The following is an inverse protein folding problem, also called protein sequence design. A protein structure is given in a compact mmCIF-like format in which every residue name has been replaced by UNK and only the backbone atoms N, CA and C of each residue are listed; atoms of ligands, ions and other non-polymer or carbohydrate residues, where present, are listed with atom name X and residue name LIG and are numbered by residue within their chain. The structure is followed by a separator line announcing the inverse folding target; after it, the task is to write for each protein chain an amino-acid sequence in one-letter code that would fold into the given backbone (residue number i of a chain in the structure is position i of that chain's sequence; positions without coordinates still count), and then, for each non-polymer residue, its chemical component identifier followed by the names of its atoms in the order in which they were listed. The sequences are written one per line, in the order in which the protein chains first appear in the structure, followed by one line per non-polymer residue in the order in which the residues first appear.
data_IF_474894608792
#
_entry.id   IF_474894608792
#
_cell.length_a   1.000
_cell.length_b   1.000
_cell.length_c   1.000
_cell.angle_alpha   90.00
_cell.angle_beta   90.00
_cell.angle_gamma   90.00
#
_symmetry.space_group_name_H-M   'P 1'
#
loop_
_entity.id
_entity.type
_entity.pdbx_description
1 polymer ?
2 polymer ?
3 non-polymer ?
4 non-polymer ?
5 water ?
#
# COMPACT_ATOMS: atom_id res chain seq x y z
N UNK A 6 11.46 22.18 -9.28
CA UNK A 6 12.82 22.68 -9.36
C UNK A 6 13.84 21.54 -9.34
N UNK A 7 13.97 20.88 -8.19
CA UNK A 7 14.99 19.85 -8.00
C UNK A 7 14.42 18.52 -8.47
N UNK A 8 14.95 18.01 -9.58
CA UNK A 8 14.53 16.74 -10.16
C UNK A 8 15.78 15.88 -10.36
N UNK A 9 15.85 14.76 -9.67
CA UNK A 9 16.94 13.82 -9.86
C UNK A 9 16.62 12.86 -11.00
N UNK A 10 17.67 12.29 -11.59
CA UNK A 10 17.55 11.40 -12.74
C UNK A 10 17.98 10.00 -12.30
N UNK A 11 17.00 9.13 -12.07
CA UNK A 11 17.25 7.76 -11.65
C UNK A 11 16.39 6.81 -12.49
N UNK A 12 16.87 5.58 -12.62
CA UNK A 12 16.13 4.56 -13.34
C UNK A 12 15.00 4.02 -12.48
N UNK A 13 13.82 3.89 -13.07
CA UNK A 13 12.66 3.34 -12.38
C UNK A 13 12.61 1.83 -12.59
N UNK A 14 12.27 1.11 -11.52
CA UNK A 14 12.09 -0.34 -11.58
C UNK A 14 10.75 -0.70 -10.95
N UNK A 15 9.96 -1.50 -11.67
CA UNK A 15 8.70 -2.01 -11.16
C UNK A 15 8.93 -3.37 -10.52
N UNK A 16 8.25 -3.60 -9.39
CA UNK A 16 8.30 -4.91 -8.75
C UNK A 16 7.33 -5.89 -9.39
N UNK A 17 6.52 -5.45 -10.35
CA UNK A 17 5.79 -6.35 -11.20
C UNK A 17 6.72 -6.93 -12.27
N UNK A 18 6.28 -8.02 -12.89
CA UNK A 18 7.02 -8.57 -14.00
C UNK A 18 6.74 -7.74 -15.26
N UNK A 19 7.32 -8.16 -16.38
CA UNK A 19 7.18 -7.39 -17.62
C UNK A 19 5.72 -7.31 -18.06
N UNK A 20 4.98 -8.41 -17.94
CA UNK A 20 3.58 -8.43 -18.37
C UNK A 20 2.65 -7.79 -17.35
N UNK A 21 3.10 -7.56 -16.12
CA UNK A 21 2.22 -7.05 -15.09
C UNK A 21 1.29 -8.07 -14.49
N UNK A 22 1.43 -9.34 -14.84
CA UNK A 22 0.60 -10.42 -14.30
C UNK A 22 1.19 -11.05 -13.05
N UNK A 23 2.46 -10.77 -12.75
CA UNK A 23 3.11 -11.28 -11.55
C UNK A 23 3.55 -10.12 -10.69
N UNK A 24 3.20 -10.17 -9.40
CA UNK A 24 3.60 -9.15 -8.44
C UNK A 24 4.61 -9.76 -7.47
N UNK A 25 5.82 -9.24 -7.49
CA UNK A 25 6.86 -9.66 -6.55
C UNK A 25 6.93 -8.70 -5.37
N UNK A 26 7.42 -9.21 -4.26
CA UNK A 26 7.66 -8.39 -3.06
C UNK A 26 9.02 -7.68 -3.13
N UNK A 27 9.36 -7.12 -4.29
CA UNK A 27 10.68 -6.55 -4.53
C UNK A 27 10.74 -5.06 -4.23
N UNK A 28 9.86 -4.53 -3.36
CA UNK A 28 9.92 -3.11 -3.05
C UNK A 28 11.23 -2.72 -2.40
N UNK A 29 11.85 -3.63 -1.64
CA UNK A 29 13.08 -3.29 -0.94
C UNK A 29 14.25 -3.14 -1.90
N UNK A 30 14.37 -4.05 -2.87
CA UNK A 30 15.48 -3.97 -3.82
C UNK A 30 15.25 -2.83 -4.82
N UNK A 31 14.00 -2.60 -5.21
CA UNK A 31 13.71 -1.51 -6.14
C UNK A 31 14.07 -0.17 -5.54
N UNK A 32 13.62 0.09 -4.31
CA UNK A 32 13.90 1.37 -3.67
C UNK A 32 15.39 1.53 -3.38
N UNK A 33 16.06 0.45 -2.97
CA UNK A 33 17.50 0.51 -2.78
C UNK A 33 18.22 0.82 -4.10
N UNK A 34 17.72 0.27 -5.20
CA UNK A 34 18.32 0.55 -6.49
C UNK A 34 18.11 2.00 -6.92
N UNK A 35 17.02 2.63 -6.45
CA UNK A 35 16.74 4.00 -6.85
C UNK A 35 17.71 4.96 -6.20
N UNK A 36 17.93 4.82 -4.89
CA UNK A 36 18.75 5.79 -4.17
C UNK A 36 20.24 5.55 -4.37
N UNK A 37 20.65 4.37 -4.81
CA UNK A 37 22.07 4.07 -4.99
C UNK A 37 22.56 4.24 -6.43
N UNK A 38 21.67 4.11 -7.41
CA UNK A 38 22.06 4.28 -8.80
C UNK A 38 22.32 5.76 -9.11
N UNK A 39 22.87 6.00 -10.30
CA UNK A 39 23.21 7.35 -10.73
C UNK A 39 22.99 7.48 -12.22
N UNK A 40 22.58 8.70 -12.64
CA UNK A 40 22.58 9.12 -14.04
C UNK A 40 21.79 8.14 -14.92
N UNK A 41 20.70 7.62 -14.40
CA UNK A 41 19.87 6.72 -15.19
C UNK A 41 20.49 5.36 -15.45
N UNK A 42 21.24 4.82 -14.50
CA UNK A 42 21.78 3.48 -14.58
C UNK A 42 21.16 2.63 -13.48
N UNK A 43 21.71 1.43 -13.28
CA UNK A 43 21.22 0.51 -12.25
C UNK A 43 22.36 0.14 -11.31
N UNK A 44 22.10 0.26 -10.02
CA UNK A 44 23.08 -0.15 -9.01
C UNK A 44 23.21 -1.67 -8.99
N UNK A 45 24.39 -2.14 -8.57
CA UNK A 45 24.70 -3.56 -8.58
C UNK A 45 24.30 -4.18 -7.24
N UNK A 46 23.01 -4.50 -7.12
CA UNK A 46 22.49 -5.26 -5.99
C UNK A 46 22.27 -6.72 -6.35
N UNK A 47 22.91 -7.20 -7.43
CA UNK A 47 22.70 -8.57 -7.88
C UNK A 47 23.32 -9.58 -6.92
N UNK A 48 24.40 -9.20 -6.23
CA UNK A 48 25.01 -10.11 -5.28
C UNK A 48 24.12 -10.39 -4.08
N UNK A 49 23.14 -9.51 -3.81
CA UNK A 49 22.25 -9.69 -2.67
C UNK A 49 20.94 -10.36 -3.03
N UNK A 50 20.51 -10.25 -4.29
CA UNK A 50 19.18 -10.70 -4.68
C UNK A 50 19.23 -12.09 -5.32
N UNK A 51 20.33 -12.40 -6.01
CA UNK A 51 20.40 -13.66 -6.75
C UNK A 51 20.90 -14.81 -5.90
N UNK A 52 21.82 -14.54 -4.97
CA UNK A 52 22.50 -15.59 -4.20
C UNK A 52 21.51 -16.25 -3.24
N UNK A 53 20.63 -17.09 -3.81
CA UNK A 53 19.73 -17.95 -3.04
C UNK A 53 18.86 -17.15 -2.08
N UNK A 54 18.52 -15.92 -2.43
CA UNK A 54 17.74 -15.04 -1.56
C UNK A 54 16.26 -15.35 -1.75
N UNK A 55 15.63 -15.89 -0.70
CA UNK A 55 14.20 -16.20 -0.76
C UNK A 55 13.34 -14.95 -0.80
N UNK A 56 13.88 -13.80 -0.42
CA UNK A 56 13.13 -12.55 -0.39
C UNK A 56 13.11 -11.84 -1.73
N UNK A 57 13.75 -12.38 -2.75
CA UNK A 57 13.80 -11.78 -4.08
C UNK A 57 12.94 -12.58 -5.04
N UNK A 58 12.15 -11.88 -5.85
CA UNK A 58 11.21 -12.50 -6.79
C UNK A 58 10.28 -13.47 -6.06
N UNK A 59 9.85 -13.08 -4.86
CA UNK A 59 8.96 -13.89 -4.04
C UNK A 59 7.57 -13.29 -4.12
N UNK A 60 6.59 -14.12 -4.51
CA UNK A 60 5.22 -13.63 -4.68
C UNK A 60 4.45 -13.56 -3.38
N UNK A 61 5.00 -14.05 -2.28
CA UNK A 61 4.29 -14.17 -1.01
C UNK A 61 4.77 -13.17 0.03
N UNK A 62 6.08 -13.09 0.27
CA UNK A 62 6.62 -12.22 1.30
C UNK A 62 7.90 -11.56 0.79
N UNK A 63 8.27 -10.47 1.44
CA UNK A 63 9.46 -9.71 1.13
C UNK A 63 10.60 -10.01 2.07
N UNK A 64 11.47 -9.02 2.26
CA UNK A 64 12.64 -9.18 3.12
C UNK A 64 12.22 -9.01 4.57
N UNK A 65 12.86 -9.77 5.45
CA UNK A 65 12.59 -9.64 6.88
C UNK A 65 12.98 -8.24 7.37
N UNK A 66 12.21 -7.75 8.34
CA UNK A 66 12.38 -6.37 8.78
C UNK A 66 13.72 -6.19 9.47
N UNK A 67 14.06 -7.10 10.39
CA UNK A 67 15.35 -7.00 11.08
C UNK A 67 16.49 -7.29 10.11
N UNK A 68 16.28 -8.21 9.17
CA UNK A 68 17.29 -8.49 8.16
C UNK A 68 17.49 -7.29 7.24
N UNK A 69 16.42 -6.52 6.98
CA UNK A 69 16.56 -5.32 6.17
C UNK A 69 17.22 -4.19 6.94
N UNK A 70 17.02 -4.11 8.27
CA UNK A 70 17.70 -3.11 9.07
C UNK A 70 19.21 -3.26 8.97
N UNK A 71 19.70 -4.50 8.98
CA UNK A 71 21.14 -4.73 8.85
C UNK A 71 21.61 -4.49 7.43
N UNK A 72 20.77 -4.76 6.43
CA UNK A 72 21.16 -4.56 5.04
C UNK A 72 21.36 -3.07 4.73
N UNK A 73 20.54 -2.20 5.33
CA UNK A 73 20.69 -0.77 5.10
C UNK A 73 22.01 -0.25 5.65
N UNK A 74 22.47 -0.80 6.78
CA UNK A 74 23.74 -0.38 7.35
C UNK A 74 24.90 -0.83 6.47
N UNK A 75 24.79 -2.00 5.83
CA UNK A 75 25.86 -2.49 4.98
C UNK A 75 26.02 -1.64 3.73
N UNK A 76 24.91 -1.18 3.15
CA UNK A 76 24.92 -0.41 1.92
C UNK A 76 25.03 1.09 2.16
N UNK A 77 25.32 1.51 3.40
CA UNK A 77 25.44 2.93 3.76
C UNK A 77 24.14 3.68 3.44
N UNK A 78 23.02 3.10 3.83
CA UNK A 78 21.71 3.73 3.70
C UNK A 78 21.36 4.29 5.08
N UNK A 79 21.44 5.61 5.22
CA UNK A 79 21.31 6.24 6.52
C UNK A 79 19.96 6.93 6.68
N UNK A 80 19.47 6.97 7.92
CA UNK A 80 18.30 7.78 8.26
C UNK A 80 18.69 9.26 8.21
N UNK A 81 17.77 10.11 7.75
CA UNK A 81 18.05 11.53 7.69
C UNK A 81 18.19 12.07 9.12
N UNK A 82 19.16 12.97 9.33
CA UNK A 82 19.40 13.48 10.69
C UNK A 82 18.20 14.26 11.21
N UNK A 83 18.00 14.17 12.51
CA UNK A 83 16.87 14.82 13.17
C UNK A 83 17.16 16.31 13.30
N UNK A 84 16.81 17.05 12.26
CA UNK A 84 17.00 18.50 12.26
C UNK A 84 15.73 19.19 12.75
N UNK A 85 15.85 20.51 12.96
CA UNK A 85 14.70 21.29 13.42
C UNK A 85 13.61 21.34 12.36
N UNK A 86 14.00 21.49 11.09
CA UNK A 86 13.02 21.46 10.01
C UNK A 86 12.36 20.09 9.89
N UNK A 87 13.08 19.03 10.26
CA UNK A 87 12.48 17.71 10.28
C UNK A 87 11.56 17.54 11.49
N UNK A 88 11.95 18.11 12.63
CA UNK A 88 11.15 17.96 13.85
C UNK A 88 9.80 18.67 13.71
N UNK A 89 9.78 19.83 13.04
CA UNK A 89 8.53 20.55 12.85
C UNK A 89 7.56 19.76 11.97
N UNK A 90 8.09 19.08 10.96
CA UNK A 90 7.26 18.26 10.08
C UNK A 90 6.74 17.05 10.83
N UNK A 91 7.58 16.46 11.66
CA UNK A 91 7.24 15.26 12.43
C UNK A 91 6.16 15.54 13.47
N UNK A 92 6.17 16.75 14.02
CA UNK A 92 5.14 17.14 14.99
C UNK A 92 3.83 17.39 14.27
N UNK A 93 3.92 17.97 13.06
CA UNK A 93 2.73 18.12 12.23
C UNK A 93 2.21 16.77 11.76
N UNK A 94 3.09 15.81 11.53
CA UNK A 94 2.65 14.47 11.15
C UNK A 94 1.95 13.77 12.30
N UNK A 95 2.32 14.09 13.54
CA UNK A 95 1.63 13.51 14.68
C UNK A 95 0.20 14.04 14.80
N UNK A 96 -0.03 15.29 14.40
CA UNK A 96 -1.36 15.87 14.43
C UNK A 96 -2.15 15.62 13.15
N UNK A 97 -1.52 15.06 12.12
CA UNK A 97 -2.17 14.76 10.86
C UNK A 97 -2.80 15.99 10.21
N UNK A 98 -2.18 17.15 10.42
CA UNK A 98 -2.69 18.42 9.90
C UNK A 98 -1.78 18.87 8.76
N UNK A 99 -2.38 19.48 7.74
CA UNK A 99 -1.65 19.94 6.56
C UNK A 99 -2.16 21.32 6.16
N UNK A 100 -1.94 22.30 7.04
CA UNK A 100 -2.33 23.68 6.75
C UNK A 100 -1.26 24.34 5.89
N UNK A 101 -1.33 25.67 5.74
CA UNK A 101 -0.41 26.37 4.85
C UNK A 101 1.00 26.39 5.42
N UNK A 102 1.15 26.65 6.73
CA UNK A 102 2.47 26.68 7.32
C UNK A 102 3.13 25.30 7.29
N UNK A 103 2.34 24.25 7.50
CA UNK A 103 2.88 22.89 7.40
C UNK A 103 3.24 22.57 5.95
N UNK A 104 2.39 22.97 5.01
CA UNK A 104 2.67 22.70 3.60
C UNK A 104 3.90 23.45 3.12
N UNK A 105 4.11 24.67 3.62
CA UNK A 105 5.32 25.42 3.27
C UNK A 105 6.56 24.79 3.91
N UNK A 106 6.44 24.35 5.17
CA UNK A 106 7.55 23.64 5.80
C UNK A 106 7.83 22.31 5.10
N UNK A 107 6.78 21.64 4.62
CA UNK A 107 6.97 20.41 3.86
C UNK A 107 7.68 20.70 2.53
N UNK A 108 7.33 21.80 1.88
CA UNK A 108 7.97 22.15 0.63
C UNK A 108 9.46 22.44 0.82
N UNK A 109 9.81 23.16 1.90
CA UNK A 109 11.20 23.44 2.17
C UNK A 109 11.95 22.22 2.70
N UNK A 110 11.26 21.35 3.44
CA UNK A 110 11.90 20.14 3.95
C UNK A 110 12.29 19.20 2.81
N UNK A 111 11.34 18.92 1.91
CA UNK A 111 11.63 18.02 0.79
C UNK A 111 12.67 18.64 -0.13
N UNK A 112 12.57 19.95 -0.37
CA UNK A 112 13.54 20.61 -1.24
C UNK A 112 14.95 20.55 -0.65
N UNK A 113 15.07 20.78 0.66
CA UNK A 113 16.38 20.76 1.30
C UNK A 113 16.98 19.36 1.29
N UNK A 114 16.16 18.35 1.59
CA UNK A 114 16.69 16.98 1.65
C UNK A 114 17.07 16.46 0.27
N UNK A 115 16.26 16.79 -0.75
CA UNK A 115 16.59 16.35 -2.10
C UNK A 115 17.85 17.04 -2.62
N UNK A 116 18.09 18.29 -2.23
CA UNK A 116 19.27 19.00 -2.69
C UNK A 116 20.54 18.47 -2.02
N UNK A 117 20.52 18.35 -0.69
CA UNK A 117 21.73 18.03 0.06
C UNK A 117 21.95 16.54 0.23
N UNK A 118 20.88 15.73 0.25
CA UNK A 118 21.01 14.31 0.49
C UNK A 118 20.51 13.45 -0.66
N UNK A 119 20.00 14.07 -1.73
CA UNK A 119 19.56 13.32 -2.90
C UNK A 119 18.21 12.66 -2.70
N UNK A 120 17.90 11.67 -3.53
CA UNK A 120 16.62 10.98 -3.41
C UNK A 120 16.48 10.29 -2.06
N UNK A 121 15.26 10.32 -1.53
CA UNK A 121 14.96 9.72 -0.23
C UNK A 121 14.19 8.43 -0.41
N UNK A 122 14.45 7.48 0.49
CA UNK A 122 13.70 6.22 0.52
C UNK A 122 12.78 6.24 1.74
N UNK A 123 11.49 6.05 1.51
CA UNK A 123 10.50 6.02 2.58
C UNK A 123 10.09 4.57 2.84
N UNK A 124 10.32 4.10 4.06
CA UNK A 124 9.82 2.81 4.52
C UNK A 124 8.66 3.10 5.46
N UNK A 125 7.48 2.56 5.13
CA UNK A 125 6.27 2.89 5.84
C UNK A 125 5.38 1.66 5.86
N UNK A 126 4.37 1.63 6.73
CA UNK A 126 3.34 0.58 6.63
C UNK A 126 2.67 0.63 5.26
N UNK A 127 2.29 -0.54 4.77
CA UNK A 127 1.61 -0.63 3.49
C UNK A 127 0.22 -0.02 3.56
N UNK A 128 -0.25 0.47 2.43
CA UNK A 128 -1.59 1.07 2.36
C UNK A 128 -2.67 0.01 2.22
N UNK A 129 -2.41 -1.04 1.45
CA UNK A 129 -3.39 -2.08 1.23
C UNK A 129 -2.88 -3.47 1.54
N UNK A 130 -1.97 -3.57 2.51
CA UNK A 130 -1.40 -4.86 2.89
C UNK A 130 -0.98 -4.80 4.34
N UNK A 131 -0.83 -5.98 4.95
CA UNK A 131 -0.46 -6.08 6.35
C UNK A 131 1.03 -5.81 6.59
N UNK A 132 1.83 -5.77 5.54
CA UNK A 132 3.28 -5.67 5.66
C UNK A 132 3.73 -4.22 5.54
N UNK A 133 5.03 -4.02 5.34
CA UNK A 133 5.60 -2.70 5.10
C UNK A 133 5.87 -2.50 3.61
N UNK A 134 6.07 -1.25 3.23
CA UNK A 134 6.32 -0.90 1.84
C UNK A 134 7.44 0.13 1.78
N UNK A 135 8.11 0.18 0.63
CA UNK A 135 9.22 1.10 0.40
C UNK A 135 9.00 1.81 -0.92
N UNK A 136 9.12 3.15 -0.90
CA UNK A 136 9.04 3.97 -2.09
C UNK A 136 10.06 5.10 -1.96
N UNK A 137 10.22 5.87 -3.03
CA UNK A 137 11.29 6.85 -3.11
C UNK A 137 10.77 8.22 -3.53
N UNK A 138 11.29 9.25 -2.86
CA UNK A 138 11.05 10.64 -3.22
C UNK A 138 12.26 11.10 -4.03
N UNK A 139 12.05 11.38 -5.30
CA UNK A 139 13.15 11.67 -6.22
C UNK A 139 13.11 13.09 -6.75
N UNK A 140 11.98 13.78 -6.74
CA UNK A 140 11.92 15.15 -7.20
C UNK A 140 10.80 15.91 -6.53
N UNK A 141 10.75 17.21 -6.80
CA UNK A 141 9.70 18.07 -6.28
C UNK A 141 9.43 19.21 -7.26
N UNK A 142 8.18 19.66 -7.28
CA UNK A 142 7.75 20.73 -8.18
C UNK A 142 6.84 21.66 -7.38
N UNK A 143 7.37 22.83 -7.02
CA UNK A 143 6.60 23.79 -6.24
C UNK A 143 5.52 24.48 -7.07
N UNK A 144 5.64 24.47 -8.39
CA UNK A 144 4.66 25.14 -9.24
C UNK A 144 3.33 24.41 -9.23
N UNK A 145 3.36 23.08 -9.30
CA UNK A 145 2.14 22.29 -9.35
C UNK A 145 1.86 21.69 -7.97
N UNK A 146 2.78 21.92 -7.04
CA UNK A 146 2.70 21.42 -5.67
C UNK A 146 2.68 19.89 -5.63
N UNK A 147 3.58 19.27 -6.40
CA UNK A 147 3.60 17.81 -6.48
C UNK A 147 5.00 17.23 -6.25
N UNK A 148 5.04 15.96 -5.85
CA UNK A 148 6.29 15.25 -5.57
C UNK A 148 6.48 14.14 -6.59
N UNK A 149 7.72 13.92 -7.04
CA UNK A 149 8.06 12.85 -7.96
C UNK A 149 8.34 11.59 -7.15
N UNK A 150 7.48 10.59 -7.29
CA UNK A 150 7.53 9.36 -6.49
C UNK A 150 7.96 8.21 -7.37
N UNK A 151 8.95 7.44 -6.90
CA UNK A 151 9.33 6.18 -7.53
C UNK A 151 8.75 5.05 -6.67
N UNK A 152 7.52 4.65 -6.99
CA UNK A 152 6.85 3.56 -6.31
C UNK A 152 6.86 2.34 -7.23
N UNK A 153 7.53 1.27 -6.78
CA UNK A 153 7.67 0.08 -7.61
C UNK A 153 6.35 -0.61 -7.91
N UNK A 154 5.28 -0.29 -7.17
CA UNK A 154 3.96 -0.83 -7.51
C UNK A 154 3.42 -0.26 -8.81
N UNK A 155 3.87 0.92 -9.21
CA UNK A 155 3.42 1.54 -10.45
C UNK A 155 4.29 1.09 -11.62
N UNK A 156 3.88 1.49 -12.83
CA UNK A 156 4.62 1.18 -14.04
C UNK A 156 5.61 2.27 -14.44
N UNK A 157 5.59 3.40 -13.76
CA UNK A 157 6.47 4.52 -14.10
C UNK A 157 6.50 5.47 -12.91
N UNK A 158 7.49 6.37 -12.87
CA UNK A 158 7.45 7.43 -11.86
C UNK A 158 6.18 8.24 -11.98
N UNK A 159 5.72 8.78 -10.85
CA UNK A 159 4.42 9.44 -10.80
C UNK A 159 4.53 10.74 -10.02
N UNK A 160 3.88 11.78 -10.53
CA UNK A 160 3.80 13.07 -9.86
C UNK A 160 2.53 13.07 -9.00
N UNK A 161 2.71 13.04 -7.68
CA UNK A 161 1.61 12.97 -6.73
C UNK A 161 1.54 14.26 -5.92
N UNK A 162 0.31 14.63 -5.54
CA UNK A 162 0.10 15.85 -4.78
C UNK A 162 0.80 15.79 -3.43
N UNK A 163 1.06 16.97 -2.87
CA UNK A 163 1.80 17.05 -1.61
C UNK A 163 1.05 16.38 -0.46
N UNK A 164 -0.27 16.57 -0.41
CA UNK A 164 -1.03 16.01 0.72
C UNK A 164 -1.10 14.49 0.62
N UNK A 165 -1.11 13.94 -0.60
CA UNK A 165 -1.07 12.48 -0.73
C UNK A 165 0.27 11.92 -0.27
N UNK A 166 1.37 12.58 -0.65
CA UNK A 166 2.68 12.19 -0.13
C UNK A 166 2.74 12.44 1.37
N UNK A 167 2.12 13.52 1.84
CA UNK A 167 2.11 13.84 3.26
C UNK A 167 1.38 12.75 4.05
N UNK A 168 0.28 12.22 3.51
CA UNK A 168 -0.42 11.14 4.17
C UNK A 168 0.40 9.86 4.20
N UNK A 169 1.22 9.63 3.17
CA UNK A 169 2.12 8.47 3.18
C UNK A 169 3.17 8.62 4.28
N UNK A 170 3.74 9.81 4.44
CA UNK A 170 4.69 10.07 5.51
C UNK A 170 4.04 9.89 6.88
N UNK A 171 2.75 10.20 6.99
CA UNK A 171 2.06 10.08 8.27
C UNK A 171 2.08 8.63 8.76
N UNK A 172 1.94 7.66 7.84
CA UNK A 172 1.95 6.26 8.24
C UNK A 172 3.28 5.88 8.90
N UNK A 173 4.38 6.47 8.44
CA UNK A 173 5.70 6.11 8.93
C UNK A 173 6.11 6.89 10.17
N UNK A 174 5.44 8.00 10.48
CA UNK A 174 5.87 8.86 11.58
C UNK A 174 4.80 9.10 12.64
N UNK A 175 3.55 8.69 12.42
CA UNK A 175 2.51 8.84 13.43
C UNK A 175 2.41 7.57 14.26
N UNK A 176 2.25 7.76 15.58
CA UNK A 176 2.21 6.63 16.51
C UNK A 176 0.96 5.78 16.37
N UNK A 177 -0.07 6.26 15.66
CA UNK A 177 -1.28 5.48 15.49
C UNK A 177 -1.03 4.23 14.65
N UNK A 178 -0.22 4.36 13.59
CA UNK A 178 -0.01 3.29 12.63
C UNK A 178 1.28 2.50 12.86
N UNK A 179 2.13 2.94 13.78
CA UNK A 179 3.40 2.28 14.01
C UNK A 179 3.21 1.07 14.92
N UNK A 180 3.58 -0.11 14.41
CA UNK A 180 3.47 -1.35 15.17
C UNK A 180 4.76 -1.60 15.94
N UNK A 181 4.87 -2.76 16.57
CA UNK A 181 6.09 -3.10 17.30
C UNK A 181 7.26 -3.46 16.39
N UNK A 182 6.98 -3.88 15.15
CA UNK A 182 8.02 -4.17 14.17
C UNK A 182 8.14 -3.10 13.11
N UNK A 183 7.80 -1.85 13.46
CA UNK A 183 7.92 -0.71 12.57
C UNK A 183 9.10 0.18 12.95
N UNK A 184 10.12 -0.40 13.60
CA UNK A 184 11.29 0.37 13.99
C UNK A 184 12.14 0.77 12.80
N UNK A 185 11.94 0.15 11.63
CA UNK A 185 12.68 0.51 10.43
C UNK A 185 12.00 1.61 9.65
N UNK A 186 10.77 1.98 10.00
CA UNK A 186 10.05 2.99 9.25
C UNK A 186 10.71 4.36 9.39
N UNK A 187 10.70 5.12 8.31
CA UNK A 187 11.31 6.43 8.31
C UNK A 187 11.83 6.77 6.92
N UNK A 188 12.53 7.89 6.85
CA UNK A 188 13.11 8.38 5.60
C UNK A 188 14.61 8.12 5.61
N UNK A 189 15.10 7.49 4.55
CA UNK A 189 16.51 7.14 4.40
C UNK A 189 17.08 7.85 3.18
N UNK A 190 18.41 7.82 3.07
CA UNK A 190 19.09 8.43 1.93
C UNK A 190 20.44 7.76 1.73
N UNK A 191 20.97 7.93 0.52
CA UNK A 191 22.27 7.38 0.17
C UNK A 191 23.37 8.17 0.88
N UNK A 192 24.13 7.48 1.75
CA UNK A 192 25.18 8.14 2.52
C UNK A 192 26.36 8.63 1.70
N UNK A 193 26.49 8.21 0.45
CA UNK A 193 27.60 8.63 -0.39
C UNK A 193 27.22 9.75 -1.34
N UNK A 194 25.96 10.16 -1.38
CA UNK A 194 25.56 11.26 -2.25
C UNK A 194 26.05 12.59 -1.71
N UNK A 195 26.49 13.46 -2.62
CA UNK A 195 26.86 14.83 -2.31
C UNK A 195 26.45 15.69 -3.49
N UNK A 196 25.86 16.87 -3.24
CA UNK A 196 25.39 17.75 -4.32
C UNK A 196 26.54 18.36 -5.12
N UNK B 4 -9.10 -6.12 -23.53
CA UNK B 4 -8.66 -7.46 -23.15
C UNK B 4 -8.15 -7.48 -21.72
N UNK B 5 -7.52 -6.38 -21.29
CA UNK B 5 -6.93 -6.27 -19.96
C UNK B 5 -7.64 -5.18 -19.17
N UNK B 6 -8.07 -5.53 -17.96
CA UNK B 6 -8.71 -4.59 -17.04
C UNK B 6 -7.96 -4.58 -15.72
N UNK B 7 -7.95 -3.41 -15.08
CA UNK B 7 -7.34 -3.24 -13.76
C UNK B 7 -8.38 -2.67 -12.82
N UNK B 8 -8.76 -3.45 -11.81
CA UNK B 8 -9.80 -3.07 -10.85
C UNK B 8 -9.20 -3.00 -9.45
N UNK B 9 -9.34 -1.85 -8.81
CA UNK B 9 -8.91 -1.66 -7.43
C UNK B 9 -10.10 -1.87 -6.51
N UNK B 10 -9.95 -2.77 -5.54
CA UNK B 10 -11.03 -3.16 -4.64
C UNK B 10 -10.55 -3.04 -3.20
N UNK B 11 -11.37 -2.42 -2.36
CA UNK B 11 -11.04 -2.21 -0.96
C UNK B 11 -11.63 -3.34 -0.11
N UNK B 12 -10.87 -3.79 0.87
CA UNK B 12 -11.31 -4.80 1.82
C UNK B 12 -11.31 -4.14 3.19
N UNK B 13 -12.50 -3.80 3.69
CA UNK B 13 -12.63 -3.04 4.93
C UNK B 13 -13.46 -3.85 5.92
N UNK B 14 -13.37 -3.45 7.17
CA UNK B 14 -14.08 -4.14 8.23
C UNK B 14 -13.36 -3.97 9.56
N UNK B 15 -13.97 -4.53 10.60
CA UNK B 15 -13.42 -4.42 11.94
C UNK B 15 -12.20 -5.33 12.11
N UNK B 16 -11.47 -5.11 13.20
CA UNK B 16 -10.28 -5.91 13.49
C UNK B 16 -10.68 -7.32 13.91
N UNK B 17 -9.99 -8.31 13.36
CA UNK B 17 -10.22 -9.68 13.75
C UNK B 17 -11.42 -10.36 13.13
N UNK B 18 -11.80 -9.93 11.92
CA UNK B 18 -12.94 -10.55 11.22
C UNK B 18 -12.50 -11.45 10.07
N UNK B 19 -11.25 -11.36 9.64
CA UNK B 19 -10.73 -12.21 8.58
C UNK B 19 -10.38 -11.52 7.28
N UNK B 20 -10.19 -10.20 7.28
CA UNK B 20 -9.92 -9.48 6.04
C UNK B 20 -8.58 -9.91 5.43
N UNK B 21 -7.51 -9.91 6.24
CA UNK B 21 -6.21 -10.35 5.74
C UNK B 21 -6.24 -11.82 5.36
N UNK B 22 -6.95 -12.64 6.13
CA UNK B 22 -7.02 -14.07 5.83
C UNK B 22 -7.77 -14.32 4.53
N UNK B 23 -8.84 -13.57 4.27
CA UNK B 23 -9.60 -13.75 3.04
C UNK B 23 -8.75 -13.42 1.82
N UNK B 24 -7.97 -12.33 1.90
CA UNK B 24 -7.08 -11.97 0.80
C UNK B 24 -6.01 -13.04 0.60
N UNK B 25 -5.40 -13.49 1.71
CA UNK B 25 -4.35 -14.50 1.61
C UNK B 25 -4.89 -15.82 1.07
N UNK B 26 -6.13 -16.17 1.43
CA UNK B 26 -6.73 -17.39 0.90
C UNK B 26 -7.02 -17.28 -0.59
N UNK B 27 -7.56 -16.14 -1.03
CA UNK B 27 -7.94 -15.99 -2.42
C UNK B 27 -6.74 -15.77 -3.33
N UNK B 28 -5.76 -14.99 -2.88
CA UNK B 28 -4.63 -14.65 -3.74
C UNK B 28 -3.56 -15.74 -3.68
N UNK B 29 -3.26 -16.23 -2.48
CA UNK B 29 -2.11 -17.11 -2.28
C UNK B 29 -2.49 -18.53 -1.87
N UNK B 30 -3.79 -18.84 -1.78
CA UNK B 30 -4.25 -20.17 -1.38
C UNK B 30 -3.64 -20.59 -0.05
N UNK B 31 -3.57 -19.64 0.88
CA UNK B 31 -2.88 -19.83 2.15
C UNK B 31 -3.76 -19.39 3.30
N UNK B 32 -3.59 -20.04 4.45
CA UNK B 32 -4.33 -19.67 5.65
C UNK B 32 -3.46 -19.92 6.87
N UNK B 33 -3.53 -19.00 7.82
CA UNK B 33 -2.82 -19.11 9.09
C UNK B 33 -3.40 -18.07 10.04
N UNK B 34 -2.95 -18.13 11.29
CA UNK B 34 -3.45 -17.21 12.32
C UNK B 34 -2.51 -16.04 12.59
N UNK B 35 -1.30 -16.06 12.02
CA UNK B 35 -0.34 -14.97 12.23
C UNK B 35 0.42 -14.74 10.94
N UNK B 36 0.09 -13.66 10.24
CA UNK B 36 0.77 -13.26 9.01
C UNK B 36 1.82 -12.22 9.38
N UNK B 37 3.09 -12.65 9.43
CA UNK B 37 4.16 -11.74 9.79
C UNK B 37 4.36 -10.67 8.70
N UNK B 38 4.97 -9.56 9.11
CA UNK B 38 5.13 -8.40 8.24
C UNK B 38 6.55 -8.37 7.66
N UNK B 39 6.63 -8.10 6.36
CA UNK B 39 7.91 -7.92 5.68
C UNK B 39 7.88 -6.62 4.88
N UNK B 40 8.91 -6.40 4.06
CA UNK B 40 8.97 -5.24 3.18
C UNK B 40 8.85 -5.78 1.75
N UNK B 41 7.70 -5.54 1.12
CA UNK B 41 7.46 -6.15 -0.17
C UNK B 41 6.45 -5.48 -1.09
N UNK B 42 5.21 -5.30 -0.62
CA UNK B 42 4.12 -4.84 -1.47
C UNK B 42 3.27 -3.81 -0.75
N UNK B 43 2.57 -3.00 -1.54
CA UNK B 43 1.60 -2.05 -1.03
C UNK B 43 0.17 -2.56 -1.10
N UNK B 44 -0.09 -3.56 -1.94
CA UNK B 44 -1.40 -4.21 -2.02
C UNK B 44 -1.22 -5.58 -2.65
N UNK B 45 -2.30 -6.35 -2.71
CA UNK B 45 -2.28 -7.69 -3.26
C UNK B 45 -2.75 -7.67 -4.72
N UNK B 46 -2.35 -8.70 -5.46
CA UNK B 46 -2.72 -8.81 -6.86
C UNK B 46 -3.30 -10.19 -7.19
N UNK B 47 -4.44 -10.21 -7.88
CA UNK B 47 -5.02 -11.43 -8.39
C UNK B 47 -5.39 -11.27 -9.85
N UNK B 48 -4.84 -12.13 -10.70
CA UNK B 48 -5.13 -12.09 -12.13
C UNK B 48 -6.15 -13.18 -12.46
N UNK B 49 -7.19 -12.81 -13.19
CA UNK B 49 -8.28 -13.71 -13.51
C UNK B 49 -8.44 -13.82 -15.02
N UNK B 50 -8.53 -15.05 -15.52
CA UNK B 50 -8.95 -15.31 -16.90
C UNK B 50 -10.48 -15.28 -16.91
N UNK B 51 -11.02 -14.07 -16.96
CA UNK B 51 -12.47 -13.90 -16.81
C UNK B 51 -13.22 -14.61 -17.93
N UNK B 52 -12.79 -14.41 -19.17
CA UNK B 52 -13.34 -15.14 -20.31
C UNK B 52 -12.26 -15.22 -21.39
N UNK B 53 -12.64 -15.73 -22.56
CA UNK B 53 -11.68 -15.91 -23.65
C UNK B 53 -11.14 -14.58 -24.16
N UNK B 54 -11.89 -13.49 -24.00
CA UNK B 54 -11.48 -12.19 -24.53
C UNK B 54 -11.21 -11.16 -23.44
N UNK B 55 -11.13 -11.58 -22.18
CA UNK B 55 -10.97 -10.62 -21.08
C UNK B 55 -10.00 -11.17 -20.05
N UNK B 56 -9.06 -10.32 -19.63
CA UNK B 56 -8.15 -10.62 -18.53
C UNK B 56 -8.31 -9.53 -17.48
N UNK B 57 -8.56 -9.93 -16.24
CA UNK B 57 -8.86 -8.99 -15.16
C UNK B 57 -7.74 -9.08 -14.12
N UNK B 58 -7.09 -7.94 -13.87
CA UNK B 58 -6.11 -7.82 -12.79
C UNK B 58 -6.80 -7.16 -11.62
N UNK B 59 -6.94 -7.89 -10.52
CA UNK B 59 -7.70 -7.45 -9.36
C UNK B 59 -6.75 -7.02 -8.27
N UNK B 60 -6.76 -5.72 -7.95
CA UNK B 60 -6.00 -5.19 -6.82
C UNK B 60 -6.83 -5.28 -5.55
N UNK B 61 -6.28 -5.92 -4.52
CA UNK B 61 -6.95 -6.08 -3.23
C UNK B 61 -6.20 -5.26 -2.20
N UNK B 62 -6.83 -4.18 -1.73
CA UNK B 62 -6.22 -3.27 -0.76
C UNK B 62 -6.79 -3.57 0.61
N UNK B 63 -5.98 -4.22 1.45
CA UNK B 63 -6.37 -4.46 2.84
C UNK B 63 -6.33 -3.15 3.61
N UNK B 64 -7.43 -2.82 4.28
CA UNK B 64 -7.51 -1.56 5.03
C UNK B 64 -6.41 -1.51 6.09
N UNK B 65 -6.01 -2.67 6.62
CA UNK B 65 -4.83 -2.82 7.47
C UNK B 65 -4.85 -1.88 8.67
N UNK B 66 -3.86 -1.01 8.77
CA UNK B 66 -3.69 -0.17 9.94
C UNK B 66 -4.83 0.80 10.21
N UNK B 67 -5.70 1.02 9.23
CA UNK B 67 -6.83 1.93 9.38
C UNK B 67 -8.08 1.25 9.89
N UNK B 68 -8.00 -0.02 10.31
CA UNK B 68 -9.19 -0.74 10.74
C UNK B 68 -9.60 -0.38 12.16
N UNK B 69 -8.66 -0.04 13.03
CA UNK B 69 -8.98 0.31 14.40
C UNK B 69 -9.58 1.69 14.54
N UNK B 70 -9.36 2.57 13.56
CA UNK B 70 -9.83 3.95 13.62
C UNK B 70 -11.01 4.22 12.70
N UNK B 71 -11.15 3.46 11.61
CA UNK B 71 -12.36 3.53 10.81
C UNK B 71 -12.51 4.74 9.93
N UNK B 72 -11.44 5.47 9.67
CA UNK B 72 -11.49 6.62 8.76
C UNK B 72 -10.60 6.35 7.56
N UNK B 73 -11.08 6.73 6.38
CA UNK B 73 -10.46 6.37 5.11
C UNK B 73 -9.74 7.57 4.51
N UNK B 74 -8.48 7.38 4.16
CA UNK B 74 -7.65 8.42 3.56
C UNK B 74 -7.69 8.30 2.04
N UNK B 75 -7.56 9.45 1.37
CA UNK B 75 -7.69 9.49 -0.09
C UNK B 75 -6.65 8.59 -0.76
N UNK B 76 -5.42 8.60 -0.26
CA UNK B 76 -4.37 7.78 -0.84
C UNK B 76 -4.70 6.30 -0.76
N UNK B 77 -5.61 5.91 0.13
CA UNK B 77 -6.04 4.52 0.22
C UNK B 77 -7.20 4.20 -0.73
N UNK B 78 -8.24 5.03 -0.75
CA UNK B 78 -9.47 4.66 -1.45
C UNK B 78 -9.54 5.19 -2.88
N UNK B 79 -8.57 5.99 -3.32
CA UNK B 79 -8.68 6.61 -4.63
C UNK B 79 -8.72 5.57 -5.75
N UNK B 80 -9.61 5.80 -6.72
CA UNK B 80 -9.78 4.97 -7.90
C UNK B 80 -10.37 3.59 -7.61
N UNK B 81 -10.99 3.41 -6.44
CA UNK B 81 -11.61 2.14 -6.12
C UNK B 81 -12.90 1.95 -6.90
N UNK B 82 -13.12 0.72 -7.37
CA UNK B 82 -14.32 0.39 -8.13
C UNK B 82 -15.16 -0.69 -7.47
N UNK B 83 -14.65 -1.36 -6.44
CA UNK B 83 -15.41 -2.36 -5.72
C UNK B 83 -14.96 -2.39 -4.27
N UNK B 84 -15.68 -3.16 -3.46
CA UNK B 84 -15.37 -3.21 -2.05
C UNK B 84 -15.93 -4.48 -1.41
N UNK B 85 -15.17 -5.06 -0.50
CA UNK B 85 -15.63 -6.11 0.39
C UNK B 85 -15.78 -5.55 1.79
N UNK B 86 -16.95 -5.76 2.40
CA UNK B 86 -17.20 -5.39 3.79
C UNK B 86 -17.34 -6.68 4.57
N UNK B 87 -16.40 -6.94 5.46
CA UNK B 87 -16.28 -8.23 6.14
C UNK B 87 -16.59 -8.04 7.62
N UNK B 88 -17.31 -9.00 8.20
CA UNK B 88 -17.56 -9.05 9.63
C UNK B 88 -17.43 -10.50 10.09
N UNK B 89 -17.42 -10.68 11.41
CA UNK B 89 -17.30 -11.99 12.02
C UNK B 89 -18.66 -12.40 12.59
N UNK B 90 -19.14 -13.57 12.18
CA UNK B 90 -20.46 -14.00 12.63
C UNK B 90 -20.43 -14.50 14.07
N UNK B 91 -19.26 -14.89 14.57
CA UNK B 91 -19.15 -15.36 15.95
C UNK B 91 -19.12 -14.22 16.96
N UNK B 92 -19.03 -12.98 16.51
CA UNK B 92 -19.02 -11.81 17.37
C UNK B 92 -20.11 -10.85 16.93
N UNK B 93 -20.97 -10.44 17.88
CA UNK B 93 -22.09 -9.57 17.54
C UNK B 93 -21.66 -8.13 17.34
N UNK B 94 -20.64 -7.67 18.07
CA UNK B 94 -20.21 -6.29 17.96
C UNK B 94 -19.56 -5.99 16.61
N UNK B 95 -18.91 -7.00 16.00
CA UNK B 95 -18.29 -6.78 14.70
C UNK B 95 -19.33 -6.57 13.59
N UNK B 96 -20.49 -7.21 13.72
CA UNK B 96 -21.55 -7.00 12.73
C UNK B 96 -22.19 -5.63 12.89
N UNK B 97 -22.14 -5.06 14.09
CA UNK B 97 -22.76 -3.76 14.31
C UNK B 97 -22.06 -2.67 13.53
N UNK B 98 -20.73 -2.74 13.42
CA UNK B 98 -19.94 -1.71 12.77
C UNK B 98 -19.91 -1.85 11.24
N UNK B 99 -20.69 -2.77 10.68
CA UNK B 99 -20.74 -2.88 9.22
C UNK B 99 -21.36 -1.64 8.61
N UNK B 100 -22.38 -1.07 9.25
CA UNK B 100 -22.99 0.15 8.76
C UNK B 100 -22.02 1.33 8.86
N UNK B 101 -21.22 1.37 9.92
CA UNK B 101 -20.25 2.46 10.07
C UNK B 101 -19.17 2.39 9.00
N UNK B 102 -18.81 1.19 8.55
CA UNK B 102 -17.86 1.06 7.45
C UNK B 102 -18.54 1.32 6.11
N UNK B 103 -19.78 0.88 5.95
CA UNK B 103 -20.50 1.12 4.70
C UNK B 103 -20.76 2.60 4.51
N UNK B 104 -21.12 3.32 5.57
CA UNK B 104 -21.38 4.75 5.46
C UNK B 104 -20.10 5.51 5.14
N UNK B 105 -19.01 5.21 5.85
CA UNK B 105 -17.73 5.84 5.56
C UNK B 105 -17.27 5.52 4.15
N UNK B 106 -17.58 4.32 3.66
CA UNK B 106 -17.22 3.95 2.29
C UNK B 106 -18.02 4.78 1.28
N UNK B 107 -19.31 4.97 1.53
CA UNK B 107 -20.18 5.73 0.64
C UNK B 107 -19.86 7.21 0.63
N UNK B 108 -19.10 7.71 1.61
CA UNK B 108 -18.75 9.12 1.66
C UNK B 108 -17.47 9.46 0.93
N UNK B 109 -16.70 8.45 0.50
CA UNK B 109 -15.38 8.67 -0.07
C UNK B 109 -15.29 8.28 -1.54
N UNK B 110 -15.79 7.11 -1.91
CA UNK B 110 -15.61 6.59 -3.26
C UNK B 110 -16.98 6.40 -3.91
N UNK B 111 -17.00 6.50 -5.24
CA UNK B 111 -18.23 6.42 -6.00
C UNK B 111 -17.90 6.12 -7.45
N UNK B 112 -18.92 5.64 -8.18
CA UNK B 112 -18.78 5.40 -9.60
C UNK B 112 -18.69 6.72 -10.36
N UNK B 113 -18.17 6.71 -11.59
CA UNK B 113 -18.06 7.96 -12.35
C UNK B 113 -19.39 8.68 -12.55
N UNK B 114 -20.50 7.95 -12.62
CA UNK B 114 -21.81 8.58 -12.79
C UNK B 114 -22.43 9.04 -11.49
N UNK B 115 -21.76 8.82 -10.35
CA UNK B 115 -22.26 9.21 -9.06
C UNK B 115 -22.91 8.09 -8.27
N UNK B 116 -23.25 6.98 -8.92
CA UNK B 116 -23.86 5.86 -8.24
C UNK B 116 -22.86 5.20 -7.29
N UNK B 117 -23.34 4.55 -6.23
CA UNK B 117 -22.42 3.86 -5.31
C UNK B 117 -21.70 2.71 -5.99
N UNK B 118 -20.51 2.41 -5.48
CA UNK B 118 -19.69 1.32 -6.01
C UNK B 118 -20.27 -0.01 -5.56
N UNK B 119 -20.11 -1.08 -6.33
CA UNK B 119 -20.56 -2.40 -5.88
C UNK B 119 -19.83 -2.84 -4.62
N UNK B 120 -20.60 -3.23 -3.60
CA UNK B 120 -20.05 -3.64 -2.32
C UNK B 120 -20.69 -4.96 -1.91
N UNK B 121 -19.84 -5.94 -1.59
CA UNK B 121 -20.28 -7.28 -1.21
C UNK B 121 -20.03 -7.45 0.29
N UNK B 122 -21.03 -7.96 1.00
CA UNK B 122 -20.91 -8.25 2.42
C UNK B 122 -20.44 -9.69 2.61
N UNK B 123 -19.42 -9.87 3.42
CA UNK B 123 -18.82 -11.18 3.65
C UNK B 123 -19.08 -11.62 5.09
N UNK B 124 -19.85 -12.69 5.25
CA UNK B 124 -20.08 -13.29 6.56
C UNK B 124 -18.99 -14.33 6.81
N UNK B 125 -17.83 -13.84 7.25
CA UNK B 125 -16.67 -14.70 7.40
C UNK B 125 -16.84 -15.62 8.62
N UNK B 126 -15.93 -16.59 8.72
CA UNK B 126 -15.99 -17.63 9.74
C UNK B 126 -17.33 -18.37 9.71
N UNK B 127 -17.87 -18.58 8.51
CA UNK B 127 -19.12 -19.31 8.38
C UNK B 127 -18.96 -20.78 8.75
N UNK B 128 -17.72 -21.27 8.83
CA UNK B 128 -17.51 -22.63 9.33
C UNK B 128 -17.85 -22.74 10.81
N UNK B 129 -17.72 -21.65 11.56
CA UNK B 129 -18.08 -21.64 12.98
C UNK B 129 -19.24 -20.68 13.23
N UNK B 144 -33.48 -9.81 2.95
CA UNK B 144 -32.43 -9.18 3.75
C UNK B 144 -32.57 -7.66 3.78
N UNK B 145 -31.67 -7.02 4.51
CA UNK B 145 -31.68 -5.57 4.66
C UNK B 145 -30.91 -4.89 3.54
N UNK B 146 -31.53 -3.86 2.95
CA UNK B 146 -30.90 -3.10 1.88
C UNK B 146 -30.23 -1.84 2.39
N UNK B 147 -28.91 -1.90 2.56
CA UNK B 147 -28.10 -0.75 2.94
C UNK B 147 -27.18 -0.29 1.82
N UNK B 148 -27.33 -0.85 0.62
CA UNK B 148 -26.48 -0.53 -0.50
C UNK B 148 -25.58 -1.66 -0.97
N UNK B 149 -25.70 -2.86 -0.40
CA UNK B 149 -24.83 -3.97 -0.79
C UNK B 149 -25.39 -4.69 -2.00
N UNK B 150 -24.54 -4.95 -2.98
CA UNK B 150 -24.93 -5.67 -4.20
C UNK B 150 -25.11 -7.17 -3.96
N UNK B 151 -24.62 -7.70 -2.86
CA UNK B 151 -24.77 -9.11 -2.56
C UNK B 151 -24.19 -9.42 -1.20
N UNK B 152 -24.26 -10.70 -0.85
CA UNK B 152 -23.73 -11.17 0.42
C UNK B 152 -23.35 -12.64 0.28
N UNK B 153 -22.33 -13.05 1.05
CA UNK B 153 -21.82 -14.41 0.99
C UNK B 153 -21.35 -14.85 2.36
N UNK B 154 -21.65 -16.10 2.69
CA UNK B 154 -21.14 -16.73 3.91
C UNK B 154 -19.78 -17.35 3.57
N UNK B 155 -18.71 -16.64 3.87
CA UNK B 155 -17.37 -17.05 3.49
C UNK B 155 -16.63 -17.67 4.68
N UNK B 156 -15.56 -18.40 4.36
CA UNK B 156 -14.72 -19.01 5.38
C UNK B 156 -13.30 -19.06 4.83
N UNK B 157 -12.40 -18.25 5.41
CA UNK B 157 -11.01 -18.28 4.98
C UNK B 157 -10.30 -19.55 5.39
N UNK B 158 -10.77 -20.23 6.44
CA UNK B 158 -10.14 -21.47 6.87
C UNK B 158 -10.55 -22.64 5.99
N UNK B 159 -11.81 -22.71 5.60
CA UNK B 159 -12.34 -23.81 4.80
C UNK B 159 -12.43 -23.48 3.31
N UNK B 160 -12.10 -22.25 2.91
CA UNK B 160 -12.10 -21.84 1.51
C UNK B 160 -13.50 -22.01 0.90
N UNK B 161 -14.46 -21.29 1.48
CA UNK B 161 -15.85 -21.39 1.09
C UNK B 161 -16.30 -20.04 0.57
N UNK B 162 -16.78 -20.02 -0.68
CA UNK B 162 -17.49 -18.88 -1.24
C UNK B 162 -16.59 -17.66 -1.43
N UNK B 163 -15.31 -17.78 -1.05
CA UNK B 163 -14.39 -16.67 -1.25
C UNK B 163 -14.16 -16.42 -2.74
N UNK B 164 -13.97 -17.50 -3.51
CA UNK B 164 -13.77 -17.35 -4.94
C UNK B 164 -15.06 -16.93 -5.64
N UNK B 165 -16.21 -17.41 -5.16
CA UNK B 165 -17.48 -16.99 -5.73
C UNK B 165 -17.75 -15.51 -5.47
N UNK B 166 -17.42 -15.04 -4.26
CA UNK B 166 -17.64 -13.63 -3.94
C UNK B 166 -16.77 -12.72 -4.78
N UNK B 167 -15.57 -13.16 -5.15
CA UNK B 167 -14.71 -12.36 -6.00
C UNK B 167 -15.27 -12.23 -7.41
N UNK B 168 -15.71 -13.36 -7.99
CA UNK B 168 -16.33 -13.32 -9.30
C UNK B 168 -17.64 -12.54 -9.26
N UNK B 169 -18.38 -12.64 -8.16
CA UNK B 169 -19.61 -11.87 -8.03
C UNK B 169 -19.33 -10.38 -8.01
N UNK B 170 -18.21 -9.97 -7.39
CA UNK B 170 -17.84 -8.57 -7.37
C UNK B 170 -17.33 -8.12 -8.74
N UNK B 171 -16.47 -8.93 -9.36
CA UNK B 171 -15.90 -8.57 -10.66
C UNK B 171 -17.02 -8.45 -11.71
N UNK B 172 -18.04 -9.31 -11.61
CA UNK B 172 -19.16 -9.23 -12.53
C UNK B 172 -19.90 -7.90 -12.38
N UNK B 173 -20.18 -7.51 -11.14
CA UNK B 173 -20.85 -6.23 -10.90
C UNK B 173 -19.98 -5.05 -11.32
N UNK B 174 -18.66 -5.19 -11.22
CA UNK B 174 -17.76 -4.14 -11.68
C UNK B 174 -17.78 -4.06 -13.21
N UNK B 175 -17.84 -5.20 -13.88
CA UNK B 175 -17.87 -5.23 -15.33
C UNK B 175 -19.21 -4.75 -15.90
N UNK B 176 -20.29 -4.83 -15.12
CA UNK B 176 -21.58 -4.31 -15.58
C UNK B 176 -21.48 -2.81 -15.82
N UNK B 177 -20.78 -2.11 -14.94
CA UNK B 177 -20.61 -0.67 -15.07
C UNK B 177 -19.65 -0.32 -16.20
X LIG C 1 -8.24 -9.09 10.00
X LIG C 1 -7.16 -8.87 8.98
X LIG C 1 -9.52 -8.42 9.54
X LIG C 1 -7.82 -8.51 11.32
X LIG C 1 -8.52 -10.66 10.17
X LIG C 1 -7.34 -11.67 10.61
X LIG C 1 -6.71 -12.31 9.39
X LIG C 1 -6.30 -10.96 11.44
X LIG C 1 -8.11 -12.77 11.48
X LIG C 1 -7.77 -12.95 12.85
X LIG C 1 -7.95 -14.42 13.21
X LIG C 1 -9.20 -14.91 12.72
X LIG C 1 -6.86 -15.26 12.57
X LIG C 1 -6.03 -15.81 13.58
X LIG C 1 -7.58 -16.37 11.82
X LIG C 1 -7.07 -17.64 12.23
X LIG C 1 -9.04 -16.23 12.21
X LIG C 1 -9.92 -16.44 11.02
X LIG C 1 -10.07 -15.59 9.99
X LIG C 1 -10.95 -16.10 9.09
X LIG C 1 -11.38 -17.29 9.55
X LIG C 1 -12.32 -18.34 9.08
X LIG C 1 -12.94 -18.22 8.01
X LIG C 1 -12.48 -19.42 9.86
X LIG C 1 -11.83 -19.57 11.03
X LIG C 1 -12.04 -20.69 11.75
X LIG C 1 -10.96 -18.65 11.51
X LIG C 1 -10.70 -17.51 10.83
X LIG D 1 -5.66 -7.47 8.72
#
# INVERSE_FOLDING_TARGET
GHMQGQIIHHRNFQSQFDTTGNTLYNNAWVCSLNVIKSRDGNNYSALEDITSDNQAFNNILEGIDIIECENLLKEMNVQKIPESSLFTNIKEALQAEVFNSTVEDDFESFISYELQNHGPLMLIRPSLGSECLHAECIVGYDSEVKKVLIYDSMNTSPEWQSNIDVYDKLTLAFNDKYKNEDCSICGLYYDGVYEPK
METREHLFKVLVIGELGVGKTSIIKRYVHQLFSQHYRATIGVDFALKVLNWDSRTLVRLQLWDIAGQERFGNMTRVYYKEAVGAFVVFDISRSSTFEAVLKWKSDLDSKVHLPNGSPIPAVLLANKCDKNKDSSQSPSQVDQFDKEHGFAGWFETSAKDNINIEEAARFLVEKILVNHQSFPN
GDP PB O1B O2B O3B O3A PA O1A O2A O5' C5' C4' O4' C3' O3' C2' O2' C1' N9 C8 N7 C5 C6 O6 N1 C2 N2 N3 C4
MG MG
#
